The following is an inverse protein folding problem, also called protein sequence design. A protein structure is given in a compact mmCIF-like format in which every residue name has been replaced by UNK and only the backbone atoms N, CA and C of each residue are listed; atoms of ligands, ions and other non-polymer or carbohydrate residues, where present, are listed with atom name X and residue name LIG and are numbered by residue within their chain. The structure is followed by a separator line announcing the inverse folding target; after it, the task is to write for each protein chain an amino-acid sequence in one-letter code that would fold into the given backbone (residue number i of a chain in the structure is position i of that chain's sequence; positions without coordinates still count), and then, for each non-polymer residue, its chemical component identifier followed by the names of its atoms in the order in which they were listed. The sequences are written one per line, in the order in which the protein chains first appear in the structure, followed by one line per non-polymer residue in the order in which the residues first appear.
data_IF_780720062793
#
_entry.id   IF_780720062793
#
_cell.length_a   1.000
_cell.length_b   1.000
_cell.length_c   1.000
_cell.angle_alpha   90.00
_cell.angle_beta   90.00
_cell.angle_gamma   90.00
#
_symmetry.space_group_name_H-M   'P 1'
#
loop_
_entity.id
_entity.type
_entity.pdbx_description
1 polymer ?
#
# COMPACT_ATOMS: atom_id res chain seq x y z
N UNK A 1 -25.52 21.36 3.14
CA UNK A 1 -25.92 22.92 3.62
C UNK A 1 -25.25 24.18 3.40
N UNK A 2 -23.67 23.99 2.88
CA UNK A 2 -22.61 25.12 3.21
C UNK A 2 -22.73 26.15 1.62
N UNK A 3 -22.85 24.93 0.77
CA UNK A 3 -23.51 25.66 -0.46
C UNK A 3 -24.35 26.25 -0.97
N UNK A 4 -25.85 26.25 -0.33
CA UNK A 4 -27.35 27.04 -0.03
C UNK A 4 -26.39 28.56 0.31
N UNK A 5 -25.83 28.47 1.20
CA UNK A 5 -25.13 29.65 2.50
C UNK A 5 -23.97 30.34 1.23
N UNK A 6 -23.48 29.86 0.68
CA UNK A 6 -22.65 30.63 -0.96
C UNK A 6 -23.13 31.15 -1.60
N UNK A 7 -24.71 30.66 -2.29
CA UNK A 7 -25.29 31.17 -3.22
C UNK A 7 -26.19 32.24 -2.55
N UNK A 8 -26.51 32.36 -1.56
CA UNK A 8 -26.99 33.24 -1.25
C UNK A 8 -26.36 34.77 -0.52
N UNK A 9 -25.08 34.15 -0.20
CA UNK A 9 -24.41 35.53 -0.43
C UNK A 9 -23.84 36.05 -2.17
N UNK A 10 -23.96 35.37 -3.14
CA UNK A 10 -23.34 35.79 -4.19
C UNK A 10 -24.45 36.32 -4.55
N UNK A 11 -25.83 36.29 -4.59
CA UNK A 11 -27.01 37.17 -4.62
C UNK A 11 -27.43 37.97 -4.31
N UNK A 12 -26.57 38.03 -2.74
CA UNK A 12 -26.84 39.56 -2.07
C UNK A 12 -25.43 40.16 -2.64
N UNK A 13 -24.38 39.87 -3.05
CA UNK A 13 -23.21 40.52 -3.94
C UNK A 13 -22.54 40.68 -2.21
N UNK A 14 -22.37 40.06 -1.58
CA UNK A 14 -21.19 40.17 -0.98
C UNK A 14 -19.87 38.98 -1.06
N UNK A 15 -20.41 38.30 -1.92
CA UNK A 15 -19.29 37.43 -2.77
C UNK A 15 -19.52 37.61 -4.08
N UNK A 16 -18.53 37.77 -4.81
CA UNK A 16 -17.99 37.41 -6.21
C UNK A 16 -18.11 35.80 -6.81
N UNK A 17 -18.18 35.72 -7.71
CA UNK A 17 -18.67 34.03 -8.01
C UNK A 17 -17.30 33.66 -8.31
N UNK A 18 -16.10 34.04 -8.50
CA UNK A 18 -14.67 34.25 -8.27
C UNK A 18 -14.12 33.91 -6.92
N UNK A 19 -14.71 34.01 -5.66
CA UNK A 19 -14.86 34.40 -4.50
C UNK A 19 -15.48 32.68 -3.90
N UNK A 20 -16.67 32.51 -4.90
CA UNK A 20 -17.22 31.13 -4.62
C UNK A 20 -16.61 30.00 -5.02
N UNK A 21 -16.30 30.35 -6.50
CA UNK A 21 -15.00 29.11 -6.89
C UNK A 21 -14.14 28.99 -5.93
N UNK A 22 -13.18 30.04 -5.78
CA UNK A 22 -11.95 29.55 -4.91
C UNK A 22 -12.03 29.22 -3.37
N UNK A 23 -13.56 29.58 -2.48
CA UNK A 23 -13.68 28.85 -1.10
C UNK A 23 -13.86 27.49 -1.78
N UNK A 24 -14.31 26.80 -2.92
CA UNK A 24 -15.51 25.79 -3.16
C UNK A 24 -13.86 24.82 -3.39
N UNK A 25 -13.00 25.86 -4.12
CA UNK A 25 -11.64 24.64 -4.69
C UNK A 25 -10.65 24.59 -3.54
N UNK A 26 -10.56 25.62 -2.26
CA UNK A 26 -10.26 25.39 -1.33
C UNK A 26 -10.50 24.56 -0.12
N UNK A 27 -11.96 24.28 -0.13
CA UNK A 27 -12.58 23.14 0.64
C UNK A 27 -12.33 21.59 0.45
N UNK A 28 -12.45 21.63 -1.27
CA UNK A 28 -11.94 20.18 -1.97
C UNK A 28 -10.42 20.39 -1.32
N UNK A 29 -9.45 21.39 -1.37
CA UNK A 29 -8.03 20.56 -1.02
C UNK A 29 -7.98 20.10 0.51
N UNK A 30 -8.85 20.87 1.20
CA UNK A 30 -8.61 20.72 2.41
C UNK A 30 -9.02 19.86 3.00
N UNK A 31 -9.76 19.37 2.05
CA UNK A 31 -11.02 17.42 2.19
C UNK A 31 -10.01 16.25 2.36
N UNK A 32 -9.18 16.59 1.33
CA UNK A 32 -8.33 15.36 0.52
C UNK A 32 -7.13 14.74 2.18
N UNK A 33 -7.50 13.97 2.86
CA UNK A 33 -6.97 13.43 3.86
C UNK A 33 -5.57 12.31 2.91
N UNK A 34 -4.17 12.95 3.06
CA UNK A 34 -3.23 12.98 2.44
C UNK A 34 -3.23 11.26 2.85
N UNK A 35 -3.35 10.40 2.08
CA UNK A 35 -2.81 9.10 2.41
C UNK A 35 -1.11 8.70 2.88
N UNK A 36 -1.16 7.69 3.70
CA UNK A 36 -0.04 8.06 4.45
C UNK A 36 0.71 7.16 3.17
N UNK A 37 2.17 7.68 3.47
CA UNK A 37 2.20 7.31 2.03
C UNK A 37 3.19 5.42 2.75
N UNK A 38 2.85 4.76 1.70
CA UNK A 38 3.14 3.16 1.78
C UNK A 38 4.82 2.90 1.77
N UNK A 39 5.48 2.80 3.33
CA UNK A 39 6.22 2.49 3.21
C UNK A 39 6.85 1.00 2.54
N UNK A 40 7.43 0.66 1.55
CA UNK A 40 7.71 -0.64 1.37
C UNK A 40 9.02 -1.09 1.96
N UNK A 41 8.60 -2.61 2.40
CA UNK A 41 9.58 -2.81 3.29
C UNK A 41 8.95 -3.66 4.53
N UNK A 42 9.77 -4.74 5.23
CA UNK A 42 9.34 -4.88 6.71
C UNK A 42 8.91 -4.73 7.81
N UNK A 43 7.75 -5.24 8.03
CA UNK A 43 7.42 -4.09 9.11
C UNK A 43 8.39 -4.19 10.24
N UNK A 44 8.73 -2.62 10.80
CA UNK A 44 10.06 -2.57 12.22
C UNK A 44 9.65 -3.14 13.08
N UNK A 45 10.20 -3.30 14.39
CA UNK A 45 10.16 -3.80 15.56
C UNK A 45 9.08 -2.84 15.71
N UNK A 46 8.00 -2.64 16.92
CA UNK A 46 6.94 -1.95 17.30
C UNK A 46 6.20 -1.56 16.27
N UNK A 47 5.72 -1.99 15.08
CA UNK A 47 5.15 -1.84 13.91
C UNK A 47 3.85 -2.66 14.05
N UNK A 48 2.12 -2.30 14.10
CA UNK A 48 1.43 -3.75 14.27
C UNK A 48 0.75 -3.06 12.82
N UNK A 49 -0.08 -4.04 12.66
CA UNK A 49 -0.97 -4.03 11.59
C UNK A 49 -2.34 -3.21 11.91
N UNK A 50 -3.06 -2.66 11.43
CA UNK A 50 -4.34 -1.56 11.51
C UNK A 50 -5.54 -2.00 10.26
N UNK A 51 -6.28 -1.80 10.89
CA UNK A 51 -7.58 -1.42 9.51
C UNK A 51 -7.67 0.14 9.40
N UNK A 52 -8.34 0.21 8.36
CA UNK A 52 -8.45 1.40 7.41
C UNK A 52 -9.26 2.51 8.48
N UNK A 53 -9.67 2.18 9.61
CA UNK A 53 -10.27 3.34 10.73
C UNK A 53 -8.59 3.36 11.68
N UNK A 54 -7.71 2.61 11.62
CA UNK A 54 -6.92 2.64 12.74
C UNK A 54 -6.86 1.92 13.44
N UNK A 55 -7.95 0.61 13.66
CA UNK A 55 -8.17 -0.34 14.62
C UNK A 55 -7.03 -1.27 14.58
N UNK A 56 -6.17 -2.03 15.77
CA UNK A 56 -5.40 -2.73 15.52
C UNK A 56 -5.74 -3.93 14.95
N UNK A 57 -5.09 -4.95 13.91
CA UNK A 57 -5.47 -6.03 13.59
C UNK A 57 -4.91 -7.45 14.70
N UNK A 58 -5.53 -7.49 15.33
CA UNK A 58 -5.19 -8.54 16.49
C UNK A 58 -5.08 -9.77 15.71
N UNK A 59 -4.21 -10.05 16.07
CA UNK A 59 -3.69 -11.82 15.67
C UNK A 59 -4.37 -12.74 15.74
N UNK A 60 -5.09 -13.29 15.74
CA UNK A 60 -6.10 -14.08 15.79
C UNK A 60 -4.95 -16.15 16.34
N UNK A 61 -4.55 -15.96 17.58
CA UNK A 61 -4.00 -17.16 17.91
C UNK A 61 -4.70 -18.59 17.75
N UNK A 62 -5.81 -18.28 17.84
CA UNK A 62 -6.70 -19.86 18.19
C UNK A 62 -7.41 -20.42 17.04
N UNK A 63 -7.31 -20.15 15.83
CA UNK A 63 -7.77 -20.25 14.67
C UNK A 63 -6.40 -21.28 14.01
N UNK A 64 -6.53 -22.47 13.70
CA UNK A 64 -5.29 -23.43 13.27
C UNK A 64 -5.54 -22.87 11.77
N UNK A 65 -4.10 -22.14 11.43
CA UNK A 65 -3.55 -22.30 10.09
C UNK A 65 -3.33 -23.58 9.43
N UNK A 66 -4.63 -23.89 8.36
CA UNK A 66 -4.33 -24.95 7.85
C UNK A 66 -3.59 -24.58 6.60
N UNK A 67 -2.15 -25.54 6.78
CA UNK A 67 -1.34 -25.27 5.72
C UNK A 67 -2.60 -25.92 4.20
N UNK A 68 -2.74 -25.66 3.12
CA UNK A 68 -3.67 -25.96 1.94
C UNK A 68 -2.46 -26.72 1.34
N UNK A 69 -2.98 -28.27 0.92
CA UNK A 69 -1.68 -29.07 0.23
C UNK A 69 -1.55 -29.03 -0.69
N UNK A 70 -0.64 -28.37 -0.60
CA UNK A 70 0.33 -27.78 -1.83
C UNK A 70 1.35 -28.99 -1.97
N UNK A 71 0.68 -29.75 -3.03
CA UNK A 71 1.24 -31.11 -3.51
C UNK A 71 2.85 -29.90 -4.70
N UNK A 72 3.42 -30.14 -3.94
CA UNK A 72 4.99 -29.50 -4.38
C UNK A 72 4.76 -30.66 -6.04
N UNK A 73 3.97 -30.09 -7.13
CA UNK A 73 4.38 -30.68 -8.56
C UNK A 73 5.82 -30.72 -8.75
N UNK A 74 6.43 -31.13 -9.36
CA UNK A 74 8.17 -31.25 -9.85
C UNK A 74 8.99 -31.91 -8.46
N UNK A 75 8.81 -33.43 -9.21
CA UNK A 75 9.91 -34.27 -8.34
C UNK A 75 11.49 -33.83 -9.49
N UNK A 76 12.57 -33.20 -9.24
CA UNK A 76 13.59 -33.22 -9.65
C UNK A 76 13.60 -34.33 -10.61
N UNK A 77 13.90 -34.21 -12.13
CA UNK A 77 14.43 -35.01 -13.06
C UNK A 77 15.46 -36.27 -12.24
N UNK A 78 15.56 -37.11 -12.03
CA UNK A 78 17.17 -37.81 -11.58
C UNK A 78 18.31 -37.62 -13.28
N UNK A 79 18.95 -37.00 -13.14
CA UNK A 79 19.74 -36.98 -13.95
C UNK A 79 20.92 -38.09 -13.90
N UNK A 80 20.29 -39.26 -14.35
CA UNK A 80 21.76 -39.94 -15.06
C UNK A 80 22.49 -39.18 -16.20
N UNK A 81 23.37 -39.67 -16.15
CA UNK A 81 24.45 -38.87 -16.84
C UNK A 81 24.83 -39.03 -18.21
N UNK A 82 24.64 -38.03 -19.32
CA UNK A 82 25.62 -37.98 -20.36
C UNK A 82 25.33 -36.26 -20.78
N UNK A 83 26.38 -35.48 -21.21
CA UNK A 83 26.66 -34.35 -22.15
C UNK A 83 26.52 -33.21 -21.16
N UNK A 84 27.64 -32.68 -20.67
CA UNK A 84 28.53 -31.41 -20.67
C UNK A 84 27.99 -29.89 -21.11
N UNK A 85 28.21 -29.33 -19.69
CA UNK A 85 28.28 -27.77 -20.05
C UNK A 85 27.52 -26.89 -20.16
N UNK A 86 27.17 -26.59 -18.75
CA UNK A 86 26.89 -25.30 -17.91
C UNK A 86 27.08 -24.44 -16.97
N UNK A 87 28.42 -24.69 -16.71
CA UNK A 87 29.51 -23.84 -15.99
C UNK A 87 29.09 -22.73 -14.59
N UNK A 88 28.43 -23.03 -13.41
CA UNK A 88 27.95 -21.91 -12.13
C UNK A 88 29.05 -21.24 -12.32
N UNK A 89 28.94 -19.94 -12.40
CA UNK A 89 30.03 -19.23 -11.92
C UNK A 89 30.47 -18.80 -10.66
N UNK A 90 32.30 -19.50 -10.19
CA UNK A 90 32.36 -19.53 -8.83
C UNK A 90 33.34 -18.12 -8.96
N UNK A 91 32.76 -17.13 -7.99
CA UNK A 91 33.17 -15.59 -7.56
C UNK A 91 34.11 -16.53 -7.02
N UNK A 92 35.65 -15.69 -7.49
CA UNK A 92 36.71 -15.95 -6.12
C UNK A 92 36.90 -14.80 -5.21
N UNK A 93 36.98 -15.32 -4.34
CA UNK A 93 36.98 -13.59 -3.39
C UNK A 93 38.66 -13.12 -2.56
N UNK A 94 39.72 -12.88 -3.84
CA UNK A 94 40.87 -12.68 -3.65
C UNK A 94 41.09 -10.70 -4.08
N UNK A 95 40.66 -10.13 -3.03
CA UNK A 95 41.09 -8.66 -3.51
C UNK A 95 42.83 -8.57 -3.14
N UNK A 96 43.46 -8.24 -3.79
CA UNK A 96 44.50 -6.94 -3.52
C UNK A 96 44.05 -5.96 -2.98
#
# INVERSE_FOLDING_TARGET
MVLGILGTLETKGLLSQAEVDSIIRAARQGAVTPTPPKRPGPALPGTHWVTAEGQPLGMDRTTPIAIPNVQRQGEPPKADPETTEGKLPVIDMTME
#
